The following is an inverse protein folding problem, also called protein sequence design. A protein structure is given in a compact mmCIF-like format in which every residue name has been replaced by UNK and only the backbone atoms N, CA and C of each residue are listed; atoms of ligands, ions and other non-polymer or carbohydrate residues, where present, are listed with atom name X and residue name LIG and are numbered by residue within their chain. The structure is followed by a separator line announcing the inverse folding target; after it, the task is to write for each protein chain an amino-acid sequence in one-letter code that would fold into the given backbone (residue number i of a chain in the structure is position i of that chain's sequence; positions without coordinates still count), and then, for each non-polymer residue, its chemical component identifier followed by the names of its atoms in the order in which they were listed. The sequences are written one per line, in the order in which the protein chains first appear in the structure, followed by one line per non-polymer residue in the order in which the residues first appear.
data_IF_302265795102
#
_entry.id   IF_302265795102
#
_cell.length_a   1.000
_cell.length_b   1.000
_cell.length_c   1.000
_cell.angle_alpha   90.00
_cell.angle_beta   90.00
_cell.angle_gamma   90.00
#
_symmetry.space_group_name_H-M   'P 1'
#
loop_
_entity.id
_entity.type
_entity.pdbx_description
1 polymer ?
#
# COMPACT_ATOMS: atom_id res chain seq x y z
N UNK A 1 36.65 7.67 -9.84
CA UNK A 1 34.57 7.53 -10.43
C UNK A 1 33.97 6.47 -11.79
N UNK A 2 33.17 6.03 -11.62
CA UNK A 2 32.73 5.25 -12.83
C UNK A 2 32.76 6.32 -14.38
N UNK A 3 33.25 5.83 -15.22
CA UNK A 3 33.52 7.02 -16.74
C UNK A 3 32.45 6.95 -17.48
N UNK A 4 32.41 7.39 -18.88
CA UNK A 4 31.41 7.28 -19.49
C UNK A 4 31.27 6.03 -20.63
N UNK A 5 32.73 5.57 -20.12
CA UNK A 5 33.40 4.05 -21.34
C UNK A 5 32.37 2.96 -20.43
N UNK A 6 32.39 3.14 -19.22
CA UNK A 6 31.64 1.98 -18.78
C UNK A 6 30.23 1.97 -18.87
N UNK A 7 29.62 2.86 -19.07
CA UNK A 7 28.17 3.19 -19.07
C UNK A 7 27.92 2.62 -20.79
N UNK A 8 29.02 2.46 -21.62
CA UNK A 8 28.80 1.94 -22.98
C UNK A 8 27.88 0.49 -22.84
N UNK A 9 28.36 -0.50 -22.19
CA UNK A 9 27.86 -1.56 -21.81
C UNK A 9 26.56 -1.37 -21.49
N UNK A 10 25.22 -0.03 -21.32
CA UNK A 10 24.17 0.09 -21.36
C UNK A 10 23.79 0.52 -22.75
N UNK A 11 24.81 0.71 -23.34
CA UNK A 11 23.67 1.65 -24.78
C UNK A 11 23.03 2.47 -24.90
N UNK A 12 21.62 2.37 -25.51
CA UNK A 12 20.34 3.04 -25.61
C UNK A 12 20.33 3.33 -24.24
N UNK A 13 19.97 2.43 -23.04
CA UNK A 13 19.77 2.54 -21.56
C UNK A 13 20.41 3.64 -20.64
N UNK A 14 21.77 3.84 -21.21
CA UNK A 14 23.07 4.55 -20.33
C UNK A 14 22.20 5.94 -19.88
N UNK A 15 21.46 6.86 -20.54
CA UNK A 15 20.93 8.16 -20.40
C UNK A 15 20.05 8.49 -19.73
N UNK A 16 19.13 7.10 -19.27
CA UNK A 16 18.35 7.03 -18.32
C UNK A 16 19.23 6.56 -16.45
N UNK A 17 20.14 5.28 -16.85
CA UNK A 17 20.83 4.93 -15.63
C UNK A 17 21.27 6.15 -15.48
N UNK A 18 22.27 6.93 -15.61
CA UNK A 18 23.23 7.63 -15.37
C UNK A 18 23.57 9.28 -16.92
N UNK A 19 23.48 10.20 -16.31
CA UNK A 19 23.79 11.53 -17.48
C UNK A 19 25.15 11.00 -18.01
N UNK A 20 25.81 11.19 -18.83
CA UNK A 20 26.78 11.61 -19.83
C UNK A 20 27.75 12.57 -18.70
N UNK A 21 28.78 12.09 -18.99
CA UNK A 21 30.44 13.14 -18.04
C UNK A 21 30.17 14.68 -18.25
N UNK A 22 30.05 14.49 -19.58
CA UNK A 22 29.71 16.56 -20.05
C UNK A 22 28.14 16.80 -19.36
N UNK A 23 27.15 16.14 -19.08
CA UNK A 23 25.93 16.80 -18.44
C UNK A 23 26.34 16.65 -16.93
N UNK A 24 27.21 15.47 -16.17
CA UNK A 24 27.40 15.58 -14.87
C UNK A 24 28.25 16.77 -14.58
N UNK A 25 29.23 17.08 -15.34
CA UNK A 25 30.07 18.08 -15.17
C UNK A 25 29.39 19.15 -15.98
N UNK A 26 28.66 19.86 -16.48
CA UNK A 26 27.94 21.10 -16.06
C UNK A 26 26.79 21.19 -15.32
N UNK A 27 26.17 19.90 -15.13
CA UNK A 27 25.35 20.25 -13.83
C UNK A 27 25.80 20.31 -12.41
N UNK A 28 27.34 19.75 -12.08
CA UNK A 28 27.92 20.06 -11.05
C UNK A 28 28.48 21.65 -11.39
N UNK A 29 28.59 22.60 -12.54
CA UNK A 29 29.01 23.39 -12.65
C UNK A 29 27.93 24.57 -12.50
N UNK A 30 26.86 24.33 -12.70
CA UNK A 30 25.53 25.32 -12.68
C UNK A 30 25.79 26.30 -11.40
N UNK A 31 25.53 27.65 -11.19
CA UNK A 31 25.50 28.20 -10.19
C UNK A 31 24.29 27.98 -9.91
N UNK A 32 25.03 27.52 -7.79
CA UNK A 32 24.15 27.36 -7.02
C UNK A 32 24.60 28.02 -5.77
N UNK A 33 23.59 29.25 -5.50
CA UNK A 33 23.57 29.64 -4.54
C UNK A 33 22.68 29.22 -3.68
N UNK A 34 23.14 28.96 -1.87
CA UNK A 34 22.59 28.59 -0.72
C UNK A 34 21.85 29.26 -0.19
N UNK A 35 21.84 30.51 -0.65
CA UNK A 35 20.65 31.57 0.08
C UNK A 35 19.95 31.51 -0.47
N UNK A 36 19.34 31.45 -1.89
CA UNK A 36 18.29 31.34 -1.83
C UNK A 36 17.63 30.10 -2.92
N UNK A 37 18.14 28.60 -2.80
CA UNK A 37 18.03 27.60 -3.20
C UNK A 37 16.93 27.03 -1.43
N UNK A 38 15.91 26.80 -1.64
CA UNK A 38 14.89 25.76 -0.69
C UNK A 38 14.38 24.98 -0.80
N UNK A 39 13.59 24.30 0.12
CA UNK A 39 12.40 23.37 0.25
C UNK A 39 11.04 24.40 1.04
N UNK A 40 10.23 24.28 0.30
CA UNK A 40 8.80 24.34 1.09
C UNK A 40 7.76 23.80 1.12
N UNK A 41 7.16 24.11 2.43
CA UNK A 41 5.88 22.74 3.08
C UNK A 41 4.80 23.79 1.70
N UNK A 42 4.40 22.72 1.27
CA UNK A 42 3.21 22.67 0.39
C UNK A 42 2.12 21.96 1.20
N UNK A 43 0.82 21.87 0.73
CA UNK A 43 -0.62 21.19 1.24
C UNK A 43 -0.63 20.14 0.71
N UNK A 44 -0.09 19.95 -0.71
CA UNK A 44 -0.86 18.67 -1.67
C UNK A 44 0.56 17.98 -1.64
N UNK A 45 2.14 18.35 -2.08
CA UNK A 45 3.19 17.75 -2.46
C UNK A 45 3.91 17.60 -1.35
N UNK A 46 4.21 17.95 0.03
CA UNK A 46 4.45 18.06 1.22
C UNK A 46 5.74 19.03 1.20
N UNK A 47 6.68 18.58 0.58
CA UNK A 47 7.68 19.66 0.30
C UNK A 47 8.52 19.70 -1.21
N UNK A 48 7.99 20.76 -1.66
CA UNK A 48 8.56 21.23 -3.00
C UNK A 48 10.04 22.25 -3.14
N UNK A 49 10.70 21.85 -4.17
CA UNK A 49 12.39 22.48 -4.16
C UNK A 49 11.96 23.78 -4.93
N UNK A 50 12.37 24.79 -4.65
CA UNK A 50 12.42 25.76 -5.23
C UNK A 50 13.50 26.71 -4.68
N UNK A 51 13.21 27.81 -5.54
CA UNK A 51 13.93 28.78 -5.39
C UNK A 51 13.29 30.39 -5.11
N UNK A 52 13.74 30.62 -3.83
CA UNK A 52 13.62 31.79 -2.95
C UNK A 52 13.38 33.18 -3.95
N UNK A 53 12.40 34.01 -4.57
CA UNK A 53 12.36 35.12 -5.38
C UNK A 53 12.28 36.11 -4.16
N UNK A 54 11.89 36.37 -3.21
CA UNK A 54 11.75 37.42 -2.19
C UNK A 54 11.44 36.60 -0.66
N UNK A 55 11.97 38.03 -0.26
CA UNK A 55 11.70 37.77 1.36
C UNK A 55 11.49 39.37 1.89
N UNK A 56 10.33 39.43 2.72
CA UNK A 56 9.80 40.40 3.07
C UNK A 56 8.82 40.11 4.50
N UNK A 57 9.29 40.92 5.28
CA UNK A 57 7.88 40.79 6.71
C UNK A 57 8.18 39.26 8.19
N UNK A 58 9.42 38.52 7.68
CA UNK A 58 9.46 36.93 7.80
C UNK A 58 8.53 36.35 6.50
N UNK A 59 8.13 36.50 5.22
CA UNK A 59 7.59 35.67 4.78
C UNK A 59 8.40 35.30 3.52
N UNK A 60 8.41 34.44 2.61
CA UNK A 60 9.28 33.73 1.51
C UNK A 60 8.96 33.70 0.50
N UNK A 61 8.88 33.61 -0.84
CA UNK A 61 8.34 33.24 -1.96
C UNK A 61 8.57 32.20 -2.77
N UNK A 62 9.00 30.87 -3.11
CA UNK A 62 9.16 30.45 -3.70
C UNK A 62 8.27 29.78 -5.20
N UNK A 63 9.44 28.60 -6.13
CA UNK A 63 8.74 27.99 -7.17
C UNK A 63 9.32 26.69 -7.32
N UNK A 64 8.79 26.21 -7.48
CA UNK A 64 8.40 24.75 -7.20
C UNK A 64 8.26 23.39 -8.56
N UNK A 65 8.82 22.37 -7.28
CA UNK A 65 8.85 20.45 -9.12
C UNK A 65 9.01 19.53 -8.19
N UNK A 66 8.90 18.10 -8.90
CA UNK A 66 8.09 16.98 -8.65
C UNK A 66 8.61 15.79 -8.65
N UNK A 67 8.48 14.42 -9.26
CA UNK A 67 7.35 13.57 -8.30
C UNK A 67 7.91 12.15 -7.73
N UNK A 68 6.96 11.19 -8.04
CA UNK A 68 7.44 9.92 -7.28
C UNK A 68 6.77 8.51 -8.23
N UNK A 69 6.73 7.23 -7.84
CA UNK A 69 7.66 6.11 -7.19
C UNK A 69 7.42 4.77 -7.86
N UNK A 70 7.25 3.49 -7.13
CA UNK A 70 7.21 2.04 -7.80
C UNK A 70 7.36 1.00 -6.81
N UNK A 71 6.99 -0.61 -7.22
CA UNK A 71 6.64 -2.03 -6.57
C UNK A 71 7.57 -2.90 -6.85
N UNK A 72 7.24 -4.00 -6.16
CA UNK A 72 8.09 -5.26 -6.01
C UNK A 72 7.27 -6.74 -6.30
N UNK A 73 8.46 -7.74 -6.87
CA UNK A 73 7.93 -9.03 -6.94
C UNK A 73 8.74 -10.24 -6.58
N UNK A 74 8.35 -11.52 -5.67
CA UNK A 74 9.65 -12.38 -5.01
C UNK A 74 9.89 -13.25 -5.81
N UNK A 75 11.10 -14.03 -5.71
CA UNK A 75 12.40 -14.84 -7.02
C UNK A 75 13.11 -15.95 -6.04
N UNK A 76 13.42 -17.12 -6.67
CA UNK A 76 13.61 -18.08 -6.00
C UNK A 76 15.11 -18.77 -6.86
N UNK A 77 16.43 -18.80 -5.62
CA UNK A 77 17.69 -19.20 -6.36
C UNK A 77 18.37 -20.60 -5.94
N UNK A 78 18.78 -21.57 -6.62
CA UNK A 78 19.19 -22.54 -6.16
C UNK A 78 20.85 -22.65 -5.63
N UNK A 79 21.47 -23.19 -4.95
CA UNK A 79 22.88 -23.46 -4.63
C UNK A 79 24.36 -22.85 -5.59
N UNK A 80 23.42 -23.06 -6.95
CA UNK A 80 24.19 -22.31 -8.23
C UNK A 80 24.23 -21.14 -8.36
N UNK A 81 23.38 -20.28 -7.84
CA UNK A 81 23.26 -19.05 -8.51
C UNK A 81 22.17 -18.92 -9.28
N UNK A 82 21.65 -19.76 -9.64
CA UNK A 82 20.68 -20.24 -11.17
C UNK A 82 19.32 -20.40 -10.18
N UNK A 83 18.07 -19.67 -11.32
CA UNK A 83 17.10 -19.16 -10.99
C UNK A 83 16.37 -21.25 -10.99
N UNK A 84 15.46 -21.02 -10.15
CA UNK A 84 15.05 -22.13 -9.03
C UNK A 84 13.53 -22.39 -9.06
N UNK A 85 12.82 -21.38 -8.74
CA UNK A 85 11.44 -21.33 -8.95
C UNK A 85 11.39 -20.00 -8.54
N UNK A 86 9.95 -19.56 -8.94
CA UNK A 86 9.29 -18.22 -7.84
C UNK A 86 7.65 -18.43 -7.35
N UNK A 87 7.76 -17.78 -6.07
CA UNK A 87 6.29 -17.68 -5.52
C UNK A 87 5.60 -16.52 -5.66
N UNK A 88 4.41 -16.10 -5.89
CA UNK A 88 3.45 -15.41 -5.57
C UNK A 88 2.35 -15.57 -4.16
N UNK A 89 2.75 -14.71 -2.75
CA UNK A 89 1.66 -14.99 -2.19
C UNK A 89 1.16 -13.40 -1.41
N UNK A 90 -0.25 -13.67 -2.15
CA UNK A 90 -1.06 -12.03 -2.20
C UNK A 90 -1.81 -11.66 -0.71
N UNK A 91 -1.69 -10.79 -0.12
CA UNK A 91 -1.91 -10.12 1.18
C UNK A 91 -3.60 -9.55 0.90
N UNK A 92 -4.28 -9.08 1.94
CA UNK A 92 -5.16 -8.50 2.02
C UNK A 92 -5.85 -8.06 0.51
N UNK A 93 -6.57 -9.28 -0.22
CA UNK A 93 -7.59 -8.66 -1.84
C UNK A 93 -8.76 -8.21 -1.02
N UNK A 94 -8.96 -7.05 -1.71
CA UNK A 94 -9.83 -5.98 -1.41
C UNK A 94 -11.46 -6.39 -1.71
N UNK A 95 -12.03 -7.40 -0.77
CA UNK A 95 -13.13 -7.71 -0.86
C UNK A 95 -14.39 -6.81 -1.28
N UNK A 96 -14.67 -5.30 -0.39
CA UNK A 96 -15.45 -4.28 -0.56
C UNK A 96 -15.22 -3.71 -1.74
N UNK A 97 -14.36 -4.02 -2.58
CA UNK A 97 -14.28 -3.44 -4.40
C UNK A 97 -14.76 -4.03 -5.42
N UNK A 98 -15.41 -5.48 -5.23
CA UNK A 98 -16.25 -6.92 -5.50
C UNK A 98 -17.54 -6.13 -5.45
N UNK A 99 -18.05 -5.49 -4.45
CA UNK A 99 -19.41 -4.92 -4.52
C UNK A 99 -20.15 -3.60 -4.33
N UNK A 100 -18.76 -2.55 -3.82
CA UNK A 100 -18.71 -1.31 -3.68
C UNK A 100 -17.88 -0.54 -4.25
N UNK A 101 -18.32 0.78 -4.54
CA UNK A 101 -17.39 1.53 -5.33
C UNK A 101 -17.13 3.45 -4.34
N UNK A 102 -16.36 3.60 -4.24
CA UNK A 102 -16.49 5.12 -4.16
C UNK A 102 -16.41 5.85 -5.49
N UNK A 103 -16.63 6.82 -5.58
CA UNK A 103 -17.17 7.67 -6.91
C UNK A 103 -16.31 7.93 -7.79
N UNK A 104 -15.21 8.14 -7.10
CA UNK A 104 -13.77 8.41 -8.14
C UNK A 104 -12.83 7.38 -8.39
N UNK A 105 -13.81 6.01 -8.02
CA UNK A 105 -12.98 4.70 -8.01
C UNK A 105 -13.91 3.94 -9.41
N UNK A 106 -13.18 2.74 -9.41
CA UNK A 106 -13.43 1.55 -10.21
C UNK A 106 -13.39 0.17 -9.48
N UNK A 107 -14.33 -0.81 -9.73
CA UNK A 107 -14.10 -1.79 -9.77
C UNK A 107 -12.65 -2.44 -9.97
N UNK A 108 -12.45 -3.99 -9.87
CA UNK A 108 -11.48 -5.12 -10.88
C UNK A 108 -11.99 -5.26 -12.18
N UNK A 109 -10.50 -4.63 -12.90
CA UNK A 109 -10.60 -4.55 -14.41
C UNK A 109 -11.52 -5.56 -15.03
N UNK A 110 -11.71 -7.01 -14.17
CA UNK A 110 -11.71 -7.94 -15.38
C UNK A 110 -13.17 -8.02 -15.58
N UNK A 111 -14.32 -7.12 -14.87
CA UNK A 111 -15.62 -6.96 -15.17
C UNK A 111 -15.61 -5.98 -16.31
N UNK A 112 -14.97 -4.93 -16.32
CA UNK A 112 -15.29 -4.17 -17.51
C UNK A 112 -14.90 -4.82 -18.51
N UNK A 113 -13.30 -5.34 -18.42
CA UNK A 113 -12.79 -6.30 -19.75
C UNK A 113 -13.92 -7.34 -20.19
N UNK A 114 -14.64 -8.42 -19.71
CA UNK A 114 -15.43 -8.85 -20.08
C UNK A 114 -16.49 -8.00 -20.93
N UNK A 115 -17.21 -7.15 -20.18
CA UNK A 115 -18.02 -6.36 -20.67
C UNK A 115 -17.66 -5.44 -21.92
N UNK A 116 -16.54 -5.34 -22.84
CA UNK A 116 -15.95 -4.65 -23.61
C UNK A 116 -16.64 -5.76 -24.91
N UNK A 117 -16.95 -7.20 -24.88
CA UNK A 117 -17.64 -8.00 -26.60
C UNK A 117 -16.10 -8.03 -27.15
N UNK A 118 -15.03 -8.13 -26.75
CA UNK A 118 -13.76 -8.38 -27.49
C UNK A 118 -13.85 -9.80 -28.00
N UNK A 119 -13.76 -10.33 -26.73
CA UNK A 119 -14.69 -12.01 -26.43
C UNK A 119 -15.45 -12.52 -26.66
N UNK A 120 -16.65 -12.56 -27.74
CA UNK A 120 -18.02 -12.70 -27.44
C UNK A 120 -18.85 -13.70 -27.03
N UNK A 121 -17.92 -14.98 -26.49
CA UNK A 121 -17.88 -16.40 -26.48
C UNK A 121 -18.28 -16.16 -24.73
N UNK A 122 -17.40 -15.09 -24.45
CA UNK A 122 -17.42 -14.38 -22.86
C UNK A 122 -18.86 -13.68 -22.17
N UNK A 123 -19.28 -13.40 -23.24
CA UNK A 123 -21.04 -12.85 -22.95
C UNK A 123 -21.84 -13.98 -23.03
N UNK A 124 -21.92 -14.48 -23.79
CA UNK A 124 -22.56 -15.84 -24.33
C UNK A 124 -22.67 -16.71 -23.09
N UNK A 125 -21.08 -17.14 -22.44
CA UNK A 125 -20.97 -18.42 -21.77
C UNK A 125 -21.52 -17.73 -20.37
N UNK A 126 -21.32 -16.29 -19.57
CA UNK A 126 -21.77 -16.09 -18.50
C UNK A 126 -22.99 -14.95 -18.26
N UNK A 127 -23.57 -15.28 -19.98
CA UNK A 127 -24.98 -14.71 -19.56
C UNK A 127 -25.13 -13.03 -19.13
N UNK A 128 -24.49 -12.63 -19.43
CA UNK A 128 -23.87 -10.87 -18.78
C UNK A 128 -24.51 -10.22 -20.10
N UNK A 129 -24.16 -8.77 -20.15
CA UNK A 129 -24.53 -8.01 -21.44
C UNK A 129 -23.21 -7.04 -21.38
N UNK A 130 -23.29 -6.00 -22.88
CA UNK A 130 -22.14 -4.90 -22.52
C UNK A 130 -22.07 -3.96 -22.07
N UNK A 131 -23.06 -3.49 -20.75
CA UNK A 131 -23.49 -2.20 -20.09
C UNK A 131 -22.92 -2.52 -18.88
N UNK A 132 -21.77 -1.86 -18.12
CA UNK A 132 -21.82 -1.93 -17.18
C UNK A 132 -23.13 -1.66 -16.16
N UNK A 133 -23.64 -0.39 -16.35
CA UNK A 133 -24.73 0.05 -15.23
C UNK A 133 -25.85 -1.14 -15.07
N UNK A 134 -25.79 -2.10 -15.82
CA UNK A 134 -26.87 -3.51 -15.60
C UNK A 134 -26.69 -4.16 -14.99
N UNK A 135 -25.33 -3.56 -14.23
CA UNK A 135 -24.96 -4.38 -13.15
C UNK A 135 -24.23 -3.71 -12.02
N UNK A 136 -25.01 -3.24 -10.75
CA UNK A 136 -24.83 -2.37 -9.70
C UNK A 136 -24.01 -2.37 -8.90
N UNK A 137 -22.92 -3.58 -9.06
CA UNK A 137 -21.88 -4.16 -8.36
C UNK A 137 -20.80 -4.08 -9.10
N UNK A 138 -20.65 -3.25 -9.62
CA UNK A 138 -19.57 -2.34 -10.61
C UNK A 138 -19.48 -0.97 -11.51
N UNK A 139 -20.88 -0.62 -11.30
CA UNK A 139 -20.68 0.90 -11.77
C UNK A 139 -21.38 1.62 -10.73
N UNK A 140 -21.22 1.65 -9.04
CA UNK A 140 -21.24 3.00 -8.24
C UNK A 140 -20.28 4.10 -8.23
N UNK A 141 -18.99 3.62 -9.52
CA UNK A 141 -18.25 4.83 -9.11
C UNK A 141 -17.72 4.96 -10.69
N UNK A 142 -16.37 5.28 -11.33
CA UNK A 142 -16.05 5.10 -12.53
C UNK A 142 -16.52 3.83 -13.33
N UNK A 143 -16.76 3.57 -14.16
CA UNK A 143 -16.37 2.80 -15.58
C UNK A 143 -15.66 2.70 -16.15
N UNK A 144 -14.96 3.04 -16.83
CA UNK A 144 -13.96 3.57 -17.72
C UNK A 144 -12.69 4.58 -16.81
N UNK A 145 -11.60 4.33 -18.07
CA UNK A 145 -10.25 5.01 -17.11
C UNK A 145 -9.41 5.15 -18.61
N UNK A 146 -9.24 6.75 -18.60
CA UNK A 146 -8.62 7.43 -20.27
C UNK A 146 -6.92 6.54 -20.58
N UNK A 147 -6.65 5.91 -19.30
CA UNK A 147 -5.40 5.11 -19.48
C UNK A 147 -5.18 4.04 -20.28
N UNK A 148 -6.39 3.09 -20.17
CA UNK A 148 -6.56 1.31 -20.05
C UNK A 148 -7.46 1.38 -21.41
N UNK A 149 -7.02 0.48 -22.20
CA UNK A 149 -7.72 -0.27 -23.11
C UNK A 149 -8.34 -1.41 -22.34
N UNK A 150 -9.36 -1.42 -21.75
CA UNK A 150 -9.84 -2.84 -21.29
C UNK A 150 -10.12 -4.02 -22.29
N UNK A 151 -9.66 -3.78 -23.76
CA UNK A 151 -9.57 -5.11 -24.31
C UNK A 151 -8.50 -5.66 -25.02
N UNK A 152 -7.33 -4.81 -24.79
CA UNK A 152 -6.52 -5.40 -24.87
C UNK A 152 -5.63 -5.97 -23.57
N UNK A 153 -6.07 -5.73 -22.55
CA UNK A 153 -6.21 -5.83 -21.37
C UNK A 153 -7.05 -7.12 -21.08
N UNK A 154 -7.78 -7.70 -22.04
CA UNK A 154 -8.27 -8.57 -22.24
C UNK A 154 -7.94 -10.09 -22.92
N UNK A 155 -7.31 -9.40 -23.85
CA UNK A 155 -6.37 -10.68 -24.77
C UNK A 155 -4.80 -10.79 -23.73
N UNK A 156 -4.28 -9.69 -22.82
CA UNK A 156 -3.38 -10.28 -22.10
C UNK A 156 -4.01 -11.28 -20.60
N UNK A 157 -5.05 -11.34 -20.28
CA UNK A 157 -5.98 -11.51 -19.11
C UNK A 157 -6.45 -12.89 -19.70
N UNK A 158 -6.09 -14.44 -19.08
CA UNK A 158 -6.64 -15.34 -19.29
C UNK A 158 -7.86 -15.79 -18.26
N UNK A 159 -9.38 -15.46 -18.54
CA UNK A 159 -10.30 -16.00 -17.78
C UNK A 159 -11.06 -16.65 -17.97
N UNK A 160 -11.91 -17.26 -16.57
CA UNK A 160 -12.83 -18.22 -16.78
C UNK A 160 -13.77 -17.82 -15.13
N UNK A 161 -15.17 -17.03 -15.36
CA UNK A 161 -15.93 -17.04 -14.46
C UNK A 161 -16.00 -16.24 -13.09
N UNK A 162 -16.82 -15.58 -12.43
CA UNK A 162 -17.90 -15.55 -11.56
C UNK A 162 -18.83 -14.15 -11.10
N UNK A 163 -19.52 -14.61 -10.65
CA UNK A 163 -20.82 -13.56 -10.23
C UNK A 163 -21.91 -14.40 -8.82
N UNK A 164 -22.48 -13.59 -7.66
CA UNK A 164 -22.55 -12.27 -6.81
C UNK A 164 -22.54 -12.85 -5.53
N UNK A 165 -22.07 -11.98 -4.98
CA UNK A 165 -21.75 -11.80 -3.22
C UNK A 165 -21.25 -13.54 -2.69
N UNK A 166 -21.88 -14.65 -2.93
CA UNK A 166 -20.94 -15.77 -2.54
C UNK A 166 -19.58 -15.08 -3.73
N UNK A 167 -19.72 -14.60 -4.85
CA UNK A 167 -18.56 -14.27 -5.48
C UNK A 167 -17.56 -12.97 -4.70
N UNK A 168 -17.93 -12.78 -3.58
CA UNK A 168 -16.78 -12.35 -2.98
C UNK A 168 -15.88 -13.41 -2.05
N UNK A 169 -16.26 -14.11 -1.63
CA UNK A 169 -15.85 -15.62 -1.09
C UNK A 169 -15.62 -16.45 -2.53
N UNK A 170 -15.90 -16.67 -3.44
CA UNK A 170 -15.93 -17.47 -4.76
C UNK A 170 -14.86 -16.94 -5.47
N UNK A 171 -14.70 -15.24 -5.67
CA UNK A 171 -13.53 -14.38 -6.62
C UNK A 171 -12.51 -14.15 -5.39
N UNK A 172 -12.52 -14.58 -4.39
CA UNK A 172 -11.72 -14.66 -3.10
C UNK A 172 -10.62 -16.36 -3.82
N UNK A 173 -11.50 -17.43 -3.66
CA UNK A 173 -10.91 -18.35 -3.67
C UNK A 173 -10.57 -18.76 -4.61
N UNK A 174 -10.91 -18.26 -6.03
CA UNK A 174 -10.65 -18.39 -7.16
C UNK A 174 -9.53 -18.01 -7.60
N UNK A 175 -8.91 -16.85 -7.34
CA UNK A 175 -8.03 -15.74 -6.57
C UNK A 175 -6.68 -16.23 -6.17
N UNK A 176 -7.30 -17.16 -4.90
CA UNK A 176 -6.38 -18.13 -4.53
C UNK A 176 -6.33 -19.05 -4.99
N UNK A 177 -7.02 -19.36 -5.65
CA UNK A 177 -7.20 -20.76 -6.24
C UNK A 177 -6.08 -20.78 -7.53
N UNK A 178 -6.06 -19.74 -8.39
CA UNK A 178 -5.18 -19.36 -9.61
C UNK A 178 -3.86 -19.27 -9.00
N UNK A 179 -3.63 -18.35 -7.66
CA UNK A 179 -2.25 -18.08 -7.14
C UNK A 179 -1.69 -19.27 -6.67
N UNK A 180 -2.71 -20.44 -6.65
CA UNK A 180 -2.26 -22.00 -6.17
C UNK A 180 -1.58 -22.98 -7.41
N UNK A 181 -2.64 -22.09 -8.51
CA UNK A 181 -2.67 -23.22 -9.52
C UNK A 181 -0.74 -22.61 -10.57
N UNK A 182 -0.55 -21.34 -10.18
CA UNK A 182 0.78 -20.71 -10.88
C UNK A 182 1.92 -21.19 -9.83
N UNK A 183 1.40 -20.61 -8.81
CA UNK A 183 2.18 -21.70 -8.03
C UNK A 183 2.54 -23.14 -8.18
N UNK A 184 1.59 -24.12 -8.02
CA UNK A 184 1.70 -25.42 -8.71
C UNK A 184 2.78 -25.54 -10.20
N UNK A 185 2.71 -24.48 -11.19
CA UNK A 185 3.72 -24.45 -12.55
C UNK A 185 4.70 -24.00 -11.82
N UNK A 186 5.25 -23.12 -11.03
CA UNK A 186 6.30 -22.44 -10.70
C UNK A 186 7.33 -23.51 -9.92
N UNK A 187 6.68 -24.39 -9.09
CA UNK A 187 7.22 -25.73 -8.18
C UNK A 187 8.02 -26.76 -9.23
N UNK A 188 9.20 -26.19 -9.56
CA UNK A 188 10.31 -27.09 -10.62
C UNK A 188 10.82 -28.43 -10.00
N UNK A 189 10.06 -28.36 -8.31
CA UNK A 189 10.85 -29.73 -7.54
C UNK A 189 12.28 -29.25 -7.59
N UNK A 190 13.39 -28.23 -7.90
CA UNK A 190 14.51 -28.16 -7.59
C UNK A 190 14.81 -27.79 -6.20
N UNK A 191 15.98 -28.29 -5.84
CA UNK A 191 16.95 -27.99 -4.30
C UNK A 191 17.01 -26.23 -4.79
N UNK A 192 15.90 -25.69 -3.64
CA UNK A 192 16.28 -24.39 -3.33
C UNK A 192 17.09 -23.93 -2.05
N UNK A 193 18.05 -22.83 -1.97
CA UNK A 193 18.81 -22.64 -1.57
C UNK A 193 18.82 -21.30 -0.62
N UNK A 194 18.14 -20.40 -1.66
CA UNK A 194 18.47 -18.57 -1.51
C UNK A 194 17.09 -18.17 -2.16
N UNK A 195 16.47 -16.81 -1.66
CA UNK A 195 15.59 -16.06 -2.25
C UNK A 195 15.94 -14.92 -2.06
N UNK A 196 15.53 -14.04 -3.13
CA UNK A 196 15.13 -12.86 -2.84
C UNK A 196 13.67 -12.72 -2.75
N UNK A 197 13.43 -11.68 -1.43
CA UNK A 197 11.86 -11.37 -1.17
C UNK A 197 11.62 -10.47 -1.20
N UNK A 198 10.75 -9.76 -2.02
CA UNK A 198 10.54 -9.20 -2.73
C UNK A 198 8.80 -8.09 -2.40
N UNK A 199 8.17 -8.27 -1.68
CA UNK A 199 7.16 -7.81 -1.21
C UNK A 199 6.16 -6.61 -1.34
N UNK A 200 5.04 -6.97 -2.27
CA UNK A 200 4.56 -5.68 -2.73
C UNK A 200 3.16 -5.37 -2.12
N UNK A 201 2.99 -4.68 -1.41
CA UNK A 201 1.70 -4.18 -0.69
C UNK A 201 1.01 -2.40 -0.85
N UNK A 202 0.24 -2.35 -0.68
CA UNK A 202 -0.15 -0.79 -0.68
C UNK A 202 0.17 0.14 0.33
N UNK A 203 1.03 1.45 0.08
CA UNK A 203 1.58 1.48 1.47
C UNK A 203 0.86 2.22 2.16
N UNK A 204 1.75 3.59 3.20
CA UNK A 204 0.53 3.76 4.38
C UNK A 204 -0.92 4.49 3.75
N UNK A 205 -2.18 4.29 4.07
CA UNK A 205 -3.09 5.11 3.55
C UNK A 205 -3.66 6.25 4.52
N UNK A 206 -4.10 7.46 3.87
CA UNK A 206 -5.05 8.27 4.59
C UNK A 206 -6.15 8.78 3.52
N UNK A 207 -7.23 8.54 4.23
CA UNK A 207 -8.53 8.93 3.33
C UNK A 207 -9.24 9.77 4.30
N UNK A 208 -10.30 10.57 3.11
CA UNK A 208 -11.45 11.04 4.39
C UNK A 208 -12.12 9.98 5.12
N UNK A 209 -12.39 9.05 5.02
CA UNK A 209 -12.84 7.85 5.49
C UNK A 209 -12.36 6.67 5.54
N UNK A 210 -11.44 5.63 6.95
CA UNK A 210 -10.74 4.83 6.74
C UNK A 210 -11.79 3.73 7.46
N UNK A 211 -11.64 2.96 7.39
CA UNK A 211 -12.07 1.57 7.81
C UNK A 211 -11.37 0.32 8.41
N UNK A 212 -11.97 -0.78 8.27
CA UNK A 212 -10.78 -2.07 8.98
C UNK A 212 -9.78 -2.13 7.66
N UNK A 213 -10.39 -2.15 6.57
CA UNK A 213 -9.21 -2.43 5.84
C UNK A 213 -7.88 -1.23 5.73
N UNK A 214 -8.68 0.25 5.86
CA UNK A 214 -7.17 0.76 5.75
C UNK A 214 -6.59 0.78 7.40
N UNK A 215 -6.89 -0.15 8.52
CA UNK A 215 -6.50 -0.34 9.67
C UNK A 215 -5.86 -1.81 9.28
N UNK A 216 -5.67 -2.57 8.63
CA UNK A 216 -4.74 -3.72 8.21
C UNK A 216 -4.16 -3.34 7.29
N UNK A 217 -3.67 -2.56 6.67
CA UNK A 217 -2.59 -1.91 5.49
C UNK A 217 -1.67 -0.95 6.17
N UNK A 218 -2.76 0.16 7.47
CA UNK A 218 -1.62 0.78 7.89
C UNK A 218 -0.99 0.10 8.93
N UNK A 219 -1.51 -0.46 9.71
CA UNK A 219 -0.97 -1.94 10.66
C UNK A 219 0.17 -2.75 10.00
N UNK A 220 0.06 -3.24 8.78
CA UNK A 220 1.12 -4.07 7.63
C UNK A 220 2.51 -2.98 7.56
N UNK A 221 2.09 -1.60 7.37
CA UNK A 221 3.39 -0.61 7.11
C UNK A 221 3.56 -0.28 8.48
N UNK A 222 3.17 -0.14 9.32
CA UNK A 222 3.74 -0.38 10.60
C UNK A 222 4.69 -1.28 11.34
N UNK A 223 4.45 -2.07 10.88
CA UNK A 223 5.10 -3.58 11.15
C UNK A 223 6.55 -3.42 10.39
N UNK A 224 5.77 -2.83 8.88
CA UNK A 224 7.42 -2.85 7.84
C UNK A 224 8.51 -1.87 8.52
N UNK A 225 7.99 -0.82 8.55
CA UNK A 225 8.56 0.24 9.36
C UNK A 225 9.35 0.16 10.52
N UNK A 226 9.11 -1.00 11.38
CA UNK A 226 9.76 -1.17 12.87
C UNK A 226 10.82 -2.29 12.47
N UNK A 227 10.36 -2.83 11.58
CA UNK A 227 11.59 -3.94 10.73
C UNK A 227 12.23 -2.89 10.14
N UNK A 228 11.92 -2.33 9.27
CA UNK A 228 12.99 -1.09 8.50
C UNK A 228 13.89 -0.68 9.39
N UNK A 229 13.56 0.34 10.60
CA UNK A 229 14.30 1.09 11.49
C UNK A 229 15.22 -0.13 12.52
N UNK A 230 14.26 -1.24 12.80
CA UNK A 230 15.31 -2.88 13.83
C UNK A 230 17.15 -2.51 12.18
N UNK A 231 16.48 -2.84 11.25
CA UNK A 231 17.46 -3.29 10.50
C UNK A 231 18.51 -2.42 9.98
N UNK A 232 17.68 -1.06 9.97
CA UNK A 232 18.91 -0.17 9.57
C UNK A 232 19.57 0.32 10.50
N UNK A 233 19.40 0.59 12.42
CA UNK A 233 19.92 1.13 13.25
C UNK A 233 21.18 -0.47 13.34
N UNK A 234 20.69 -1.91 12.89
CA UNK A 234 21.63 -2.56 13.20
C UNK A 234 22.97 -2.43 12.36
N UNK A 235 22.43 -1.91 11.35
CA UNK A 235 23.57 -1.65 10.48
C UNK A 235 24.54 -0.60 10.59
N UNK A 236 24.11 0.81 10.79
CA UNK A 236 24.61 1.74 11.31
C UNK A 236 25.35 1.42 12.90
N UNK A 237 25.08 0.55 14.01
CA UNK A 237 25.72 0.27 14.93
C UNK A 237 26.99 -0.42 14.63
N UNK A 238 26.99 -1.67 13.92
CA UNK A 238 28.47 -2.49 13.14
C UNK A 238 29.08 -1.18 12.68
N UNK A 239 28.70 -0.28 12.09
CA UNK A 239 29.90 0.72 10.93
C UNK A 239 30.15 1.56 12.47
N UNK A 240 29.38 2.05 13.12
CA UNK A 240 30.14 2.73 14.06
C UNK A 240 30.89 2.36 15.34
N UNK A 241 30.55 1.19 15.47
CA UNK A 241 31.42 -0.15 16.28
C UNK A 241 33.08 -0.51 15.60
N UNK A 242 32.96 -0.46 14.07
CA UNK A 242 33.97 -0.46 13.34
C UNK A 242 34.91 0.68 13.31
N UNK A 243 34.12 1.70 13.05
CA UNK A 243 34.88 3.05 13.19
C UNK A 243 35.27 3.56 14.34
N UNK A 244 35.32 2.84 15.50
CA UNK A 244 35.54 2.85 16.65
C UNK A 244 34.77 4.13 17.84
N UNK A 245 33.65 4.35 16.69
CA UNK A 245 33.27 5.71 17.24
C UNK A 245 32.12 5.05 18.36
N UNK A 246 32.09 6.19 19.52
CA UNK A 246 31.99 6.16 20.79
C UNK A 246 30.13 6.61 20.66
N UNK A 247 29.06 5.80 20.97
CA UNK A 247 27.93 6.46 20.28
C UNK A 247 27.25 5.66 21.79
N UNK A 248 25.96 6.44 22.04
CA UNK A 248 25.19 6.34 23.04
C UNK A 248 23.85 5.29 22.71
N UNK A 249 23.46 3.62 23.16
CA UNK A 249 22.25 3.45 22.53
C UNK A 249 21.04 3.87 22.70
N UNK A 250 20.11 4.01 21.68
CA UNK A 250 18.95 4.36 21.48
C UNK A 250 17.98 3.41 20.80
N UNK A 251 16.62 3.06 21.01
CA UNK A 251 16.06 2.06 20.38
C UNK A 251 14.92 2.32 19.46
N UNK A 252 15.56 3.19 18.63
CA UNK A 252 14.63 3.30 17.52
C UNK A 252 13.36 2.61 16.89
N UNK A 253 13.57 1.20 17.45
CA UNK A 253 12.30 0.07 17.01
C UNK A 253 11.38 0.17 18.11
N UNK A 254 11.35 1.10 19.61
CA UNK A 254 10.26 1.01 20.76
C UNK A 254 9.54 2.29 20.09
N UNK A 255 9.76 3.04 19.71
CA UNK A 255 8.86 3.98 19.03
C UNK A 255 7.27 3.80 18.81
N UNK A 256 7.47 2.60 17.70
CA UNK A 256 6.45 2.28 16.83
C UNK A 256 5.72 1.11 18.06
N UNK A 257 6.22 0.45 18.59
CA UNK A 257 6.37 -0.55 19.93
C UNK A 257 4.65 -0.17 20.13
N UNK A 258 4.29 1.19 21.01
CA UNK A 258 3.30 1.63 21.37
C UNK A 258 2.19 1.77 20.51
N UNK A 259 1.90 1.89 19.44
CA UNK A 259 1.01 1.83 18.24
C UNK A 259 0.73 0.30 17.95
N UNK A 260 1.80 -0.54 17.77
CA UNK A 260 2.13 -1.92 17.33
C UNK A 260 1.25 -2.74 18.29
N UNK A 261 1.41 -2.68 19.61
CA UNK A 261 1.07 -3.39 20.34
C UNK A 261 -0.38 -3.25 20.92
N UNK A 262 -0.66 -1.87 20.91
CA UNK A 262 -2.02 -1.51 20.51
C UNK A 262 -3.25 -2.03 19.91
N UNK A 263 -2.13 -2.12 18.61
CA UNK A 263 -3.27 -3.24 17.63
C UNK A 263 -3.18 -4.73 17.93
N UNK A 264 -2.17 -5.70 18.19
CA UNK A 264 -1.51 -6.60 17.67
C UNK A 264 -2.06 -7.49 19.09
N UNK A 265 -1.71 -6.90 20.15
CA UNK A 265 -1.56 -7.82 21.58
C UNK A 265 -2.88 -8.31 22.63
N UNK A 266 -2.90 -9.48 22.72
CA UNK A 266 -4.46 -9.43 24.45
C UNK A 266 -4.58 -8.19 24.26
N UNK A 267 -5.72 -8.14 24.55
CA UNK A 267 -6.73 -6.78 25.35
C UNK A 267 -6.30 -5.66 24.35
N UNK A 268 -5.71 -5.90 23.23
CA UNK A 268 -5.62 -4.68 21.80
C UNK A 268 -6.69 -4.61 20.88
N UNK A 269 -6.71 -3.93 19.50
CA UNK A 269 -7.88 -4.17 18.86
C UNK A 269 -8.45 -4.88 18.03
N UNK A 270 -7.17 -5.96 17.67
CA UNK A 270 -8.24 -6.73 16.84
C UNK A 270 -8.44 -8.25 18.11
N UNK A 271 -7.45 -8.21 19.28
CA UNK A 271 -7.95 -8.85 20.17
C UNK A 271 -9.32 -8.77 20.54
N UNK A 272 -10.10 -7.33 21.01
CA UNK A 272 -11.61 -6.75 21.28
C UNK A 272 -12.71 -7.04 20.18
N UNK A 273 -12.04 -6.94 18.61
CA UNK A 273 -12.62 -7.01 17.87
C UNK A 273 -13.18 -8.73 18.10
N UNK A 274 -12.59 -9.69 17.85
CA UNK A 274 -12.57 -10.65 17.63
C UNK A 274 -13.08 -11.49 18.80
N UNK A 275 -13.08 -10.89 20.29
CA UNK A 275 -14.18 -11.17 21.60
C UNK A 275 -15.58 -10.96 21.21
N UNK A 276 -15.53 -9.57 20.89
CA UNK A 276 -16.82 -9.07 20.77
C UNK A 276 -17.40 -10.04 19.07
N UNK A 277 -17.03 -10.28 18.07
CA UNK A 277 -17.74 -11.37 17.13
C UNK A 277 -18.18 -12.49 17.34
N UNK A 278 -17.86 -12.88 19.29
CA UNK A 278 -18.32 -14.09 19.41
C UNK A 278 -19.31 -13.63 20.20
N UNK A 279 -19.47 -12.65 20.31
CA UNK A 279 -21.40 -12.22 21.37
C UNK A 279 -22.11 -12.01 20.17
N UNK A 280 -23.12 -12.90 20.24
CA UNK A 280 -24.57 -12.79 19.45
C UNK A 280 -25.03 -11.50 19.74
N UNK A 281 -24.59 -10.30 20.07
CA UNK A 281 -25.54 -9.40 20.75
C UNK A 281 -24.61 -8.40 20.70
N UNK A 282 -23.04 -8.46 20.48
CA UNK A 282 -22.43 -7.21 20.36
C UNK A 282 -22.62 -6.48 18.73
N UNK A 283 -22.16 -4.96 18.57
CA UNK A 283 -22.98 -4.14 17.73
C UNK A 283 -21.31 -3.39 17.72
N UNK A 284 -21.40 -2.36 16.77
CA UNK A 284 -20.15 -1.69 16.61
C UNK A 284 -19.79 -0.70 17.94
N UNK A 285 -21.28 -0.37 18.46
CA UNK A 285 -21.06 0.33 19.53
C UNK A 285 -20.53 -0.32 20.85
N UNK A 286 -20.96 -1.34 21.08
CA UNK A 286 -20.55 -2.25 22.25
C UNK A 286 -18.75 -2.71 21.76
N UNK A 287 -18.06 -2.86 21.18
CA UNK A 287 -16.99 -2.80 20.55
C UNK A 287 -16.21 -1.42 20.73
N UNK A 288 -16.78 -0.03 20.51
CA UNK A 288 -16.23 1.02 20.52
C UNK A 288 -16.37 1.61 21.85
N UNK A 289 -17.08 1.15 22.57
CA UNK A 289 -17.43 1.21 24.57
C UNK A 289 -15.82 0.11 25.10
N UNK A 290 -15.75 -0.55 24.57
CA UNK A 290 -14.69 -1.39 25.09
C UNK A 290 -13.55 -1.03 25.21
N UNK A 291 -13.15 -0.74 23.76
CA UNK A 291 -12.30 0.20 22.84
C UNK A 291 -11.58 1.42 23.95
N UNK A 292 -12.54 2.11 24.02
CA UNK A 292 -12.82 3.57 24.89
C UNK A 292 -11.88 3.16 26.12
N UNK A 293 -13.29 2.30 26.90
CA UNK A 293 -12.80 1.99 28.62
C UNK A 293 -11.31 1.24 28.70
N UNK A 294 -10.83 0.86 27.61
CA UNK A 294 -9.77 -0.16 27.60
C UNK A 294 -8.46 0.74 27.07
N UNK A 295 -8.37 1.31 26.23
CA UNK A 295 -7.28 2.45 26.05
C UNK A 295 -7.21 3.69 26.05
N UNK A 296 -8.74 4.25 26.32
CA UNK A 296 -8.68 5.91 26.12
C UNK A 296 -8.07 6.40 27.42
N UNK A 297 -6.90 7.34 27.37
CA UNK A 297 -6.16 7.91 28.62
C UNK A 297 -5.37 6.75 28.92
N UNK A 298 -5.03 5.87 28.79
CA UNK A 298 -4.10 4.36 28.94
C UNK A 298 -3.35 4.04 28.34
N UNK A 299 -3.49 4.30 26.42
CA UNK A 299 -2.37 4.33 25.65
C UNK A 299 -1.92 5.53 24.79
N UNK A 300 -1.14 5.95 24.41
CA UNK A 300 -0.69 8.02 24.03
C UNK A 300 -1.38 7.42 22.49
N UNK A 301 -1.17 6.47 22.23
CA UNK A 301 -1.60 5.79 20.65
C UNK A 301 -3.17 6.24 20.71
N UNK A 302 -3.90 5.65 21.57
CA UNK A 302 -5.35 5.85 21.57
C UNK A 302 -5.67 7.12 21.63
N UNK A 303 -6.59 7.67 20.61
CA UNK A 303 -6.86 9.23 20.69
C UNK A 303 -8.34 9.33 20.37
N UNK A 304 -9.38 10.21 20.77
CA UNK A 304 -10.71 10.75 20.19
C UNK A 304 -10.56 11.57 18.57
N UNK A 305 -11.37 11.59 18.18
CA UNK A 305 -11.15 11.99 16.29
C UNK A 305 -11.43 13.06 17.15
N UNK A 306 -10.79 13.99 15.44
CA UNK A 306 -10.84 15.58 15.46
C UNK A 306 -11.91 16.06 14.53
N UNK A 307 -13.33 16.33 15.44
CA UNK A 307 -14.41 16.66 13.98
C UNK A 307 -13.94 18.02 13.35
N UNK A 308 -14.12 17.52 12.45
CA UNK A 308 -13.83 18.70 10.95
C UNK A 308 -15.26 18.78 10.16
N UNK A 309 -15.64 19.86 9.88
CA UNK A 309 -17.05 20.00 9.04
C UNK A 309 -16.53 19.62 7.75
N UNK A 310 -17.24 18.45 7.43
CA UNK A 310 -17.18 18.23 5.97
C UNK A 310 -16.26 17.15 5.91
N UNK A 311 -15.86 16.48 6.75
CA UNK A 311 -15.25 14.83 6.84
C UNK A 311 -16.05 14.20 7.61
N UNK A 312 -15.94 12.14 7.06
CA UNK A 312 -16.96 11.45 7.55
C UNK A 312 -16.58 11.43 8.84
N UNK A 313 -17.92 10.55 9.49
CA UNK A 313 -17.78 10.29 10.92
C UNK A 313 -16.67 9.58 11.09
N UNK A 314 -16.57 9.20 12.29
CA UNK A 314 -15.30 8.81 12.83
C UNK A 314 -15.36 8.32 14.13
N UNK A 315 -14.92 7.13 14.99
CA UNK A 315 -15.03 6.75 16.25
C UNK A 315 -13.51 6.68 17.22
N UNK A 316 -12.66 6.69 16.56
CA UNK A 316 -11.10 6.63 17.23
C UNK A 316 -10.70 6.80 16.43
N UNK A 317 -9.07 7.84 16.73
CA UNK A 317 -8.04 8.21 16.15
C UNK A 317 -6.99 7.06 16.28
N UNK A 318 -5.77 6.76 15.69
CA UNK A 318 -4.83 6.15 15.96
C UNK A 318 -3.64 6.91 15.67
N UNK A 319 -2.25 6.84 16.55
CA UNK A 319 -1.24 8.00 16.39
C UNK A 319 -0.11 7.00 15.66
N UNK A 320 -0.08 6.66 14.41
CA UNK A 320 0.74 6.08 13.35
C UNK A 320 2.01 6.67 13.14
N UNK A 321 3.37 6.04 13.06
CA UNK A 321 4.51 6.65 12.50
C UNK A 321 4.45 7.25 11.05
N UNK A 322 3.30 7.52 10.65
CA UNK A 322 3.19 8.22 9.29
C UNK A 322 1.94 9.45 9.72
N UNK A 323 1.76 9.43 10.71
CA UNK A 323 0.37 10.56 11.27
C UNK A 323 -0.43 9.98 12.56
N UNK A 324 -1.59 11.01 12.26
CA UNK A 324 -2.85 10.10 13.07
C UNK A 324 -3.85 10.04 12.02
N UNK A 325 -4.41 9.24 12.32
CA UNK A 325 -5.48 8.48 11.25
C UNK A 325 -6.93 8.25 11.88
N UNK A 326 -7.78 8.92 11.27
CA UNK A 326 -9.28 8.91 11.92
C UNK A 326 -10.17 7.60 11.33
N UNK A 327 -10.78 6.57 11.94
CA UNK A 327 -11.01 5.44 11.65
C UNK A 327 -12.82 5.78 12.19
N UNK A 328 -13.21 4.57 10.89
CA UNK A 328 -14.87 4.47 11.13
C UNK A 328 -15.29 2.87 11.16
N UNK A 329 -15.63 2.13 12.07
CA UNK A 329 -15.95 1.29 12.48
C UNK A 329 -16.98 0.40 12.27
N UNK A 330 -17.93 1.35 11.57
CA UNK A 330 -19.42 0.97 11.08
C UNK A 330 -19.22 -0.30 10.01
N UNK A 331 -19.87 -1.47 10.68
CA UNK A 331 -19.96 -3.08 10.10
C UNK A 331 -18.75 -3.58 10.26
N UNK A 332 -17.99 -3.11 11.08
CA UNK A 332 -16.19 -4.02 11.63
C UNK A 332 -16.59 -5.36 11.96
N UNK A 333 -17.85 -5.47 12.76
CA UNK A 333 -17.78 -6.82 13.74
C UNK A 333 -18.94 -7.73 12.16
N UNK A 334 -19.15 -7.44 11.22
CA UNK A 334 -19.61 -7.97 10.21
C UNK A 334 -18.77 -8.17 8.89
N UNK A 335 -17.79 -7.74 8.83
CA UNK A 335 -16.52 -7.89 8.27
C UNK A 335 -15.83 -8.98 8.60
N UNK A 336 -15.33 -8.92 9.64
CA UNK A 336 -14.63 -9.63 10.56
C UNK A 336 -15.32 -11.15 10.90
N UNK A 337 -16.88 -11.04 10.67
CA UNK A 337 -17.43 -12.60 10.84
C UNK A 337 -17.68 -12.91 9.42
N UNK A 338 -17.36 -12.12 8.37
CA UNK A 338 -17.81 -12.98 6.53
C UNK A 338 -19.21 -13.49 6.89
N UNK A 339 -19.96 -13.63 7.03
CA UNK A 339 -21.31 -14.19 7.27
C UNK A 339 -21.75 -14.77 6.15
N UNK A 340 -21.36 -16.13 5.87
CA UNK A 340 -22.15 -16.98 4.99
C UNK A 340 -23.19 -17.55 5.13
N UNK A 341 -24.50 -17.49 4.06
CA UNK A 341 -25.75 -18.21 4.00
C UNK A 341 -25.23 -19.45 3.90
#
# INVERSE_FOLDING_TARGET
MSTDVEMAAYGKAAIYLRKPERERIEAQRKPFDAKSACYVADVKELYLKGTIKSKDGGKVTVVLLDTKEGKFIRIHFGTSGKLASADIETYLLEKSRVSFQLPDERGYHIFYQMMTNHKPELIEMTLINTNPYDFPMCSQGQITVASIDDKEELDATDVYNSVSALAKSIYERMFLWMVIRINQMLDTKQQRNFYIGVLDIAGFEIFDYNSMEQLCINFTNEKLQQFFNHHMFVLEQEEYKKEGIVWEFIDFGMDLASCIELIEKPMGIFSILEEECMFPKASDTSFKNKLYDQHLGKNNAFQKPKPAKGKAEAHFSLVHYAGTVDYNITGWLDKNKDPLN
#
